data_IF_072923628002
#
_entry.id   IF_072923628002
#
_cell.length_a   1.000
_cell.length_b   1.000
_cell.length_c   1.000
_cell.angle_alpha   90.00
_cell.angle_beta   90.00
_cell.angle_gamma   90.00
#
_symmetry.space_group_name_H-M   'P 1'
#
loop_
_entity.id
_entity.type
_entity.pdbx_description
1 polymer ?
#
# COMPACT_ATOMS: atom_id res chain seq x y z
N UNK A 1 -17.53 4.33 -56.61
CA UNK A 1 -18.33 3.40 -55.76
C UNK A 1 -17.92 2.10 -55.89
N UNK A 2 -17.04 1.89 -54.29
CA UNK A 2 -17.04 0.56 -53.90
C UNK A 2 -16.87 0.58 -52.47
N UNK A 3 -18.11 0.14 -51.76
CA UNK A 3 -17.57 -0.07 -50.41
C UNK A 3 -17.02 -1.51 -50.02
N UNK A 4 -16.38 -1.50 -48.71
CA UNK A 4 -15.44 -2.56 -48.96
C UNK A 4 -16.53 -2.96 -47.26
N UNK A 5 -16.68 -4.34 -47.47
CA UNK A 5 -17.33 -4.94 -46.43
C UNK A 5 -16.65 -5.04 -45.47
N UNK A 6 -18.43 -4.48 -44.51
CA UNK A 6 -17.95 -5.01 -42.65
C UNK A 6 -17.85 -6.66 -42.72
N UNK A 7 -16.79 -7.47 -42.34
CA UNK A 7 -16.52 -8.24 -41.95
C UNK A 7 -16.78 -8.49 -40.41
N UNK A 8 -17.66 -9.31 -40.02
CA UNK A 8 -18.41 -9.63 -38.79
C UNK A 8 -17.81 -10.51 -37.89
N UNK A 9 -16.18 -11.03 -38.31
CA UNK A 9 -15.59 -12.03 -37.87
C UNK A 9 -14.47 -11.97 -37.23
N UNK A 10 -14.44 -10.60 -35.91
CA UNK A 10 -13.12 -10.56 -34.93
C UNK A 10 -14.17 -10.36 -33.49
N UNK A 11 -14.80 -11.34 -33.29
CA UNK A 11 -15.40 -11.69 -31.94
C UNK A 11 -15.10 -13.02 -31.65
N UNK A 12 -14.56 -13.11 -30.51
CA UNK A 12 -13.83 -14.28 -30.09
C UNK A 12 -12.06 -14.72 -30.13
N UNK A 13 -11.44 -15.20 -29.47
CA UNK A 13 -11.92 -14.91 -28.18
C UNK A 13 -10.16 -14.92 -27.88
N UNK A 14 -10.01 -13.84 -26.40
CA UNK A 14 -9.83 -13.71 -25.15
C UNK A 14 -10.67 -13.34 -24.37
N UNK A 15 -11.51 -14.16 -24.20
CA UNK A 15 -11.85 -13.39 -22.81
C UNK A 15 -11.38 -13.79 -21.88
N UNK A 16 -11.05 -12.17 -21.09
CA UNK A 16 -10.16 -12.50 -20.07
C UNK A 16 -10.73 -13.62 -18.86
N UNK A 17 -9.85 -14.46 -18.42
CA UNK A 17 -10.45 -14.97 -17.63
C UNK A 17 -10.84 -13.94 -16.39
N UNK A 18 -12.14 -14.35 -16.30
CA UNK A 18 -12.61 -13.41 -15.39
C UNK A 18 -12.03 -14.15 -14.28
N UNK A 19 -10.93 -13.88 -13.38
CA UNK A 19 -10.41 -14.29 -11.96
C UNK A 19 -11.59 -13.84 -10.83
N UNK A 20 -11.68 -15.04 -10.45
CA UNK A 20 -12.67 -14.60 -9.29
C UNK A 20 -12.62 -14.05 -8.30
N UNK A 21 -13.87 -12.74 -8.15
CA UNK A 21 -13.54 -12.20 -7.03
C UNK A 21 -12.40 -11.54 -6.09
N UNK A 22 -11.20 -11.24 -6.75
CA UNK A 22 -10.57 -10.56 -6.26
C UNK A 22 -11.03 -9.18 -6.06
N UNK A 23 -10.63 -8.38 -4.55
CA UNK A 23 -11.01 -7.44 -4.41
C UNK A 23 -10.13 -6.36 -4.63
N UNK A 24 -10.51 -5.59 -5.37
CA UNK A 24 -9.67 -3.98 -5.72
C UNK A 24 -8.54 -3.90 -4.77
N UNK A 25 -7.39 -3.32 -4.97
CA UNK A 25 -6.13 -2.97 -3.46
C UNK A 25 -6.47 -1.90 -3.16
N UNK A 26 -6.53 -1.21 -1.84
CA UNK A 26 -6.21 0.18 -1.74
C UNK A 26 -5.11 0.88 -2.21
N UNK A 27 -5.09 1.85 -2.76
CA UNK A 27 -4.19 2.57 -3.06
C UNK A 27 -3.70 3.89 -2.01
N UNK A 28 -2.13 3.81 -1.63
CA UNK A 28 -1.90 4.72 -1.12
C UNK A 28 -0.76 5.33 -1.39
N UNK A 29 -0.15 6.90 -1.10
CA UNK A 29 0.96 7.58 -1.71
C UNK A 29 2.37 7.61 -0.17
N UNK A 30 3.01 7.24 -0.30
CA UNK A 30 4.58 7.79 0.44
C UNK A 30 4.23 8.77 1.10
N UNK A 31 3.96 8.83 2.47
CA UNK A 31 3.69 10.19 3.23
C UNK A 31 2.08 10.73 3.68
N UNK A 32 1.56 9.85 2.71
CA UNK A 32 -0.23 10.32 3.14
C UNK A 32 -0.57 9.40 4.41
N UNK A 33 -2.17 10.01 4.44
CA UNK A 33 -2.87 8.65 5.54
C UNK A 33 -3.68 7.99 4.38
N UNK A 34 -4.27 7.05 5.13
CA UNK A 34 -5.60 6.23 4.38
C UNK A 34 -6.23 5.89 5.72
N UNK A 35 -7.83 5.97 5.42
CA UNK A 35 -8.87 5.33 6.14
C UNK A 35 -9.38 4.13 5.17
N UNK A 36 -9.95 2.91 5.88
CA UNK A 36 -10.17 1.86 4.77
C UNK A 36 -11.52 1.41 6.22
N UNK A 37 -12.62 1.31 5.46
CA UNK A 37 -14.02 0.93 5.91
C UNK A 37 -14.01 -0.62 5.39
N UNK A 38 -14.37 -0.96 7.13
CA UNK A 38 -14.45 -2.59 7.01
C UNK A 38 -15.90 -2.52 7.37
N UNK A 39 -16.68 -3.52 6.89
CA UNK A 39 -18.39 -3.86 7.37
C UNK A 39 -18.62 -4.91 8.01
N UNK A 40 -19.61 -5.33 8.77
CA UNK A 40 -19.71 -6.21 9.45
C UNK A 40 -21.36 -6.43 9.69
N UNK A 41 -21.64 -7.46 9.83
CA UNK A 41 -22.89 -8.24 9.93
C UNK A 41 -23.48 -7.92 11.21
N UNK A 42 -23.15 -8.29 12.19
CA UNK A 42 -23.06 -8.35 13.86
C UNK A 42 -22.05 -7.55 14.40
N UNK A 43 -22.79 -6.89 15.33
CA UNK A 43 -21.99 -6.48 16.62
C UNK A 43 -21.06 -7.23 17.38
N UNK A 44 -20.18 -6.20 17.62
CA UNK A 44 -19.07 -7.03 18.30
C UNK A 44 -18.56 -5.82 19.64
N UNK A 45 -17.56 -6.56 20.49
CA UNK A 45 -17.34 -5.42 21.58
C UNK A 45 -15.86 -5.14 21.97
N UNK A 46 -15.32 -6.20 20.81
CA UNK A 46 -14.11 -6.29 20.98
C UNK A 46 -13.28 -6.25 19.72
N UNK A 47 -12.41 -5.01 19.01
CA UNK A 47 -12.32 -4.50 17.45
C UNK A 47 -11.02 -4.43 17.45
N UNK A 48 -10.14 -5.26 16.50
CA UNK A 48 -8.52 -5.60 16.00
C UNK A 48 -8.30 -4.98 14.85
N UNK A 49 -7.31 -4.36 14.34
CA UNK A 49 -6.82 -4.17 12.96
C UNK A 49 -5.67 -5.08 12.78
N UNK A 50 -5.27 -5.38 12.08
CA UNK A 50 -4.69 -6.79 12.16
C UNK A 50 -3.40 -6.17 10.45
N UNK A 51 -2.10 -6.44 10.63
CA UNK A 51 -1.30 -6.65 9.45
C UNK A 51 -1.33 -8.12 9.07
N UNK A 52 -1.24 -9.36 7.93
CA UNK A 52 -1.41 -10.56 7.56
C UNK A 52 -2.19 -11.70 8.23
N UNK A 53 -1.81 -11.68 9.94
CA UNK A 53 -2.57 -12.43 10.26
C UNK A 53 -2.96 -11.80 11.61
N UNK A 54 -3.41 -12.20 12.38
CA UNK A 54 -4.44 -11.47 14.01
C UNK A 54 -4.09 -11.99 15.13
N UNK A 55 -2.42 -12.40 15.10
CA UNK A 55 -1.76 -12.82 16.12
C UNK A 55 -0.57 -11.93 16.60
N UNK A 56 -0.68 -12.27 18.17
CA UNK A 56 0.89 -11.73 18.41
C UNK A 56 1.39 -9.74 17.72
N UNK A 57 2.58 -9.77 17.17
CA UNK A 57 3.00 -8.48 16.70
C UNK A 57 2.49 -8.21 15.69
N UNK A 58 1.70 -8.97 14.95
CA UNK A 58 0.36 -8.41 14.04
C UNK A 58 -0.57 -7.81 14.26
N UNK A 59 -0.80 -7.65 15.91
CA UNK A 59 -1.90 -7.12 15.90
C UNK A 59 -1.29 -5.49 16.45
N UNK A 60 -2.00 -4.63 15.15
CA UNK A 60 -1.46 -3.53 15.08
C UNK A 60 -2.28 -1.95 16.19
N UNK A 61 -3.39 -2.34 16.44
CA UNK A 61 -4.34 -1.92 17.64
C UNK A 61 -5.75 -3.36 17.78
N UNK A 62 -5.50 -3.10 19.09
CA UNK A 62 -6.69 -3.37 19.73
C UNK A 62 -7.53 -2.81 20.49
N UNK A 63 -8.58 -2.72 21.00
CA UNK A 63 -9.94 -2.09 21.82
C UNK A 63 -11.39 -2.76 21.95
N UNK A 64 -11.54 -1.99 23.04
CA UNK A 64 -12.84 -2.30 23.51
C UNK A 64 -13.69 -0.84 23.64
N UNK A 65 -12.89 -0.14 23.17
CA UNK A 65 -13.86 1.53 22.69
C UNK A 65 -14.22 1.82 21.30
N UNK A 66 -15.07 2.74 20.79
CA UNK A 66 -15.24 2.93 19.77
C UNK A 66 -14.32 3.93 18.93
N UNK A 67 -13.50 4.18 20.32
CA UNK A 67 -12.40 5.29 18.89
C UNK A 67 -11.12 4.74 19.97
N UNK A 68 -10.24 4.36 18.95
CA UNK A 68 -8.51 4.32 19.56
C UNK A 68 -7.89 4.41 18.84
N UNK A 69 -6.63 4.80 19.32
CA UNK A 69 -5.07 5.89 18.91
C UNK A 69 -3.88 4.49 18.87
N UNK A 70 -3.03 3.85 18.34
CA UNK A 70 -2.30 3.27 18.81
C UNK A 70 -1.00 3.76 17.73
N UNK A 71 -0.28 4.51 17.82
CA UNK A 71 0.64 4.86 16.93
C UNK A 71 0.94 5.64 15.94
N UNK A 72 0.86 5.15 14.55
CA UNK A 72 0.26 5.61 13.15
C UNK A 72 -1.55 5.00 13.11
N UNK A 73 -1.15 4.29 13.80
CA UNK A 73 -2.61 3.10 13.75
C UNK A 73 -3.96 3.72 14.46
N UNK A 74 -5.41 3.14 14.17
CA UNK A 74 -6.74 4.07 14.50
C UNK A 74 -7.79 2.62 14.31
N UNK A 75 -8.49 2.92 15.48
CA UNK A 75 -10.01 2.83 14.76
C UNK A 75 -10.90 3.54 15.07
N UNK A 76 -12.42 3.84 14.43
CA UNK A 76 -13.71 4.00 14.81
C UNK A 76 -14.51 3.38 14.57
N UNK A 77 -15.11 3.03 15.60
CA UNK A 77 -16.44 1.80 15.02
C UNK A 77 -17.61 2.67 15.47
N UNK A 78 -18.76 2.33 14.35
CA UNK A 78 -19.65 3.07 14.51
C UNK A 78 -20.67 1.86 14.75
N UNK A 79 -21.61 1.85 15.87
CA UNK A 79 -22.26 0.52 15.75
C UNK A 79 -23.67 1.06 14.81
N UNK A 80 -24.19 0.13 14.17
CA UNK A 80 -25.43 0.82 13.70
C UNK A 80 -26.69 -0.37 14.07
N UNK A 81 -28.26 -0.05 13.63
CA UNK A 81 -29.12 -0.52 14.00
C UNK A 81 -28.85 -2.01 13.53
N UNK A 82 -29.77 -2.96 14.09
CA UNK A 82 -29.87 -4.57 14.00
C UNK A 82 -30.40 -4.73 12.70
N UNK A 83 -30.51 -3.84 11.61
CA UNK A 83 -30.81 -3.94 9.97
C UNK A 83 -29.59 -3.79 9.36
N UNK A 84 -28.56 -3.12 9.86
CA UNK A 84 -26.92 -2.69 9.12
C UNK A 84 -26.29 -3.49 9.23
N UNK A 85 -25.18 -2.86 8.73
CA UNK A 85 -23.98 -3.16 8.90
C UNK A 85 -22.77 -2.41 9.73
N UNK A 86 -22.75 -2.83 10.96
CA UNK A 86 -21.12 -2.30 11.58
C UNK A 86 -20.38 -1.89 11.27
N UNK A 87 -20.42 -0.65 11.26
CA UNK A 87 -19.00 -0.18 10.38
C UNK A 87 -17.75 0.18 10.91
N UNK A 88 -16.48 -0.29 10.63
CA UNK A 88 -15.11 -0.33 11.54
C UNK A 88 -14.36 0.60 10.46
N UNK A 89 -14.00 1.92 10.25
CA UNK A 89 -12.90 2.30 9.79
C UNK A 89 -11.33 2.28 10.94
N UNK A 90 -10.80 1.78 10.02
CA UNK A 90 -8.72 1.72 10.00
C UNK A 90 -8.02 2.71 9.56
N UNK A 91 -7.05 3.08 10.31
CA UNK A 91 -6.62 4.17 9.55
C UNK A 91 -4.82 3.86 9.85
N UNK A 92 -4.02 4.62 8.89
CA UNK A 92 -2.77 4.41 8.82
C UNK A 92 -2.33 5.82 7.91
N UNK A 93 -1.75 6.77 9.67
CA UNK A 93 -1.42 7.79 9.00
C UNK A 93 0.51 7.53 8.74
N UNK A 94 0.93 8.85 7.75
CA UNK A 94 2.02 8.26 6.91
C UNK A 94 2.69 6.96 6.36
N UNK A 95 1.67 6.65 5.43
CA UNK A 95 2.04 5.69 4.88
C UNK A 95 3.96 5.47 4.43
N UNK A 96 4.07 4.04 4.33
CA UNK A 96 5.39 3.88 3.82
C UNK A 96 5.21 2.89 3.14
N UNK A 97 6.26 3.02 1.97
CA UNK A 97 6.27 1.78 0.82
C UNK A 97 6.12 0.04 1.57
N UNK A 98 6.63 0.29 2.97
CA UNK A 98 6.30 -1.02 3.24
C UNK A 98 5.57 -1.42 4.17
N UNK A 99 4.32 -0.40 4.28
CA UNK A 99 3.27 -0.76 4.71
C UNK A 99 1.87 -1.77 4.05
N UNK A 100 2.50 -1.63 2.17
CA UNK A 100 2.17 -2.77 1.04
C UNK A 100 1.83 -4.31 1.91
N UNK A 101 1.10 -4.60 1.68
CA UNK A 101 0.36 -5.84 2.43
C UNK A 101 -1.16 -5.88 2.76
N UNK A 102 -1.55 -7.16 3.23
CA UNK A 102 -2.48 -7.43 3.47
C UNK A 102 -3.15 -7.10 4.70
N UNK A 103 -4.25 -6.71 5.05
CA UNK A 103 -4.83 -6.28 6.51
C UNK A 103 -6.17 -6.66 6.89
N UNK A 104 -6.60 -6.87 7.79
CA UNK A 104 -7.44 -7.72 8.37
C UNK A 104 -8.29 -6.44 9.42
N UNK A 105 -9.71 -6.24 9.09
CA UNK A 105 -10.11 -6.30 10.67
C UNK A 105 -10.73 -7.10 10.95
N UNK A 106 -10.82 -7.18 12.40
CA UNK A 106 -11.43 -8.29 13.29
C UNK A 106 -12.40 -7.73 14.45
N UNK A 107 -13.31 -8.34 14.41
CA UNK A 107 -14.31 -8.05 15.29
C UNK A 107 -14.78 -9.55 16.16
N UNK A 108 -14.11 -9.30 17.67
CA UNK A 108 -14.67 -10.35 18.17
C UNK A 108 -16.00 -10.27 19.15
N UNK A 109 -16.26 -11.23 20.21
CA UNK A 109 -17.92 -11.23 21.14
C UNK A 109 -18.74 -11.17 20.23
N UNK A 110 -19.24 -11.42 19.10
CA UNK A 110 -20.34 -11.32 18.61
C UNK A 110 -20.66 -12.68 19.26
N UNK A 111 -22.06 -12.48 18.04
CA UNK A 111 -23.24 -13.69 18.40
C UNK A 111 -22.79 -14.78 17.43
N UNK A 112 -22.83 -14.16 16.11
CA UNK A 112 -21.61 -15.22 15.52
C UNK A 112 -20.66 -15.57 15.45
N UNK A 113 -19.79 -14.88 16.35
CA UNK A 113 -18.42 -15.45 16.92
C UNK A 113 -17.74 -14.70 16.50
N UNK A 114 -16.40 -14.52 15.83
CA UNK A 114 -15.39 -13.97 15.12
C UNK A 114 -15.98 -13.37 13.19
N UNK A 115 -15.61 -12.40 13.73
CA UNK A 115 -15.68 -11.78 12.08
C UNK A 115 -14.71 -11.23 11.45
N UNK A 116 -14.74 -10.94 10.22
CA UNK A 116 -13.14 -10.88 9.36
C UNK A 116 -13.61 -9.91 8.17
N UNK A 117 -12.87 -8.82 8.08
CA UNK A 117 -13.19 -7.91 6.49
C UNK A 117 -11.56 -7.72 6.39
N UNK A 118 -11.52 -7.84 5.25
CA UNK A 118 -10.03 -7.57 4.34
C UNK A 118 -9.55 -6.66 3.54
N UNK A 119 -8.66 -6.25 3.29
CA UNK A 119 -8.17 -5.33 2.08
C UNK A 119 -6.47 -5.81 2.06
N UNK A 120 -6.44 -5.87 0.82
CA UNK A 120 -5.04 -5.40 0.02
C UNK A 120 -4.65 -4.04 0.02
N UNK A 121 -3.15 -3.05 0.53
CA UNK A 121 -3.10 -1.69 0.66
C UNK A 121 -1.47 -2.01 -0.68
N UNK A 122 -1.61 -1.23 -1.60
CA UNK A 122 -0.68 -0.98 -2.24
C UNK A 122 0.27 0.35 -1.89
N UNK A 123 1.31 0.97 -1.42
CA UNK A 123 1.51 2.16 -1.18
C UNK A 123 2.63 2.41 -2.38
N UNK A 124 2.50 3.36 -3.33
CA UNK A 124 3.56 3.58 -4.16
C UNK A 124 4.56 5.00 -3.61
N UNK A 125 5.99 5.25 -4.32
CA UNK A 125 6.90 5.99 -3.90
C UNK A 125 5.54 7.97 -3.76
N UNK A 126 6.05 8.48 -3.00
CA UNK A 126 5.41 9.87 -3.15
C UNK A 126 6.02 10.72 -4.74
N UNK A 127 5.72 11.18 -5.34
CA UNK A 127 6.42 12.18 -6.36
C UNK A 127 6.72 13.36 -5.29
N UNK A 128 8.07 13.18 -5.60
CA UNK A 128 9.38 14.54 -4.54
C UNK A 128 8.95 15.50 -4.83
N UNK A 129 7.90 16.15 -4.40
CA UNK A 129 7.49 17.93 -4.82
C UNK A 129 8.60 18.37 -4.00
N UNK A 130 9.63 19.77 -4.90
CA UNK A 130 10.45 20.13 -4.21
C UNK A 130 10.01 20.97 -3.15
N UNK A 131 9.00 20.98 -2.94
CA UNK A 131 8.06 22.02 -2.28
C UNK A 131 8.35 22.02 -0.66
N UNK A 132 8.74 20.52 -0.44
CA UNK A 132 8.77 20.01 1.04
C UNK A 132 10.21 19.13 1.77
N UNK A 133 11.12 20.16 1.08
CA UNK A 133 12.73 19.41 1.57
C UNK A 133 13.13 20.09 2.50
N UNK A 134 13.16 19.60 3.75
CA UNK A 134 13.97 20.14 5.13
C UNK A 134 15.02 20.53 4.76
N UNK A 135 15.63 21.54 4.62
CA UNK A 135 17.16 22.00 3.92
C UNK A 135 18.07 20.96 4.49
N UNK A 136 18.35 20.05 4.06
CA UNK A 136 19.73 19.26 4.52
C UNK A 136 20.12 19.92 3.16
N UNK A 137 21.38 21.01 3.23
CA UNK A 137 22.08 21.36 2.54
C UNK A 137 23.16 20.40 1.58
N UNK A 138 22.93 20.31 0.52
CA UNK A 138 24.38 20.22 -0.28
C UNK A 138 25.52 19.55 0.24
N UNK A 139 26.43 18.67 -0.38
CA UNK A 139 27.67 18.67 -0.91
C UNK A 139 27.58 17.60 -2.02
N UNK A 140 27.60 18.06 -3.35
CA UNK A 140 27.95 16.76 -4.64
C UNK A 140 29.11 17.41 -4.66
N UNK A 141 30.41 16.21 -4.39
CA UNK A 141 31.64 16.33 -4.77
C UNK A 141 31.63 16.56 -6.28
N UNK A 142 32.23 17.71 -6.42
CA UNK A 142 32.52 18.31 -7.35
C UNK A 142 33.80 17.17 -8.37
N UNK A 143 33.81 16.79 -8.89
CA UNK A 143 34.69 16.13 -9.93
C UNK A 143 35.52 16.87 -10.41
N UNK A 144 36.81 17.58 -10.87
CA UNK A 144 37.21 18.32 -11.94
C UNK A 144 37.39 17.54 -13.04
N UNK A 145 36.82 17.48 -13.80
CA UNK A 145 37.16 17.10 -15.53
C UNK A 145 38.10 18.14 -16.07
N UNK A 146 38.84 17.15 -16.79
CA UNK A 146 39.87 17.48 -17.76
C UNK A 146 41.13 17.21 -17.89
N UNK A 147 42.15 16.31 -18.43
CA UNK A 147 43.37 17.11 -18.99
C UNK A 147 43.73 15.78 -19.92
N UNK A 148 43.56 15.67 -20.49
CA UNK A 148 44.52 15.06 -21.96
C UNK A 148 45.06 13.77 -22.10
N UNK A 149 44.41 12.70 -22.96
CA UNK A 149 45.73 11.72 -23.55
C UNK A 149 46.64 12.12 -24.39
N UNK A 150 48.15 11.44 -23.79
CA UNK A 150 49.04 11.09 -24.75
C UNK A 150 49.91 9.82 -23.85
N UNK A 151 49.34 8.99 -25.28
CA UNK A 151 49.75 7.59 -25.14
C UNK A 151 51.46 7.75 -25.82
N UNK A 152 52.59 7.29 -24.67
CA UNK A 152 53.97 6.78 -25.75
C UNK A 152 54.56 5.83 -24.50
N UNK A 153 54.73 4.66 -25.80
CA UNK A 153 55.48 3.17 -25.10
C UNK A 153 56.94 3.56 -25.29
N UNK A 154 57.58 3.60 -24.20
CA UNK A 154 59.16 2.43 -24.78
C UNK A 154 60.04 2.23 -23.49
N UNK A 155 60.42 1.10 -23.91
CA UNK A 155 61.07 0.21 -22.75
C UNK A 155 62.53 0.53 -22.89
N UNK A 156 63.47 0.36 -21.54
CA UNK A 156 64.89 0.15 -21.73
C UNK A 156 65.15 -0.09 -20.76
N UNK A 157 65.84 -1.32 -20.82
CA UNK A 157 67.09 -2.01 -19.23
C UNK A 157 68.27 -1.04 -18.65
N UNK A 158 68.38 -0.53 -17.63
CA UNK A 158 69.74 -1.50 -17.40
C UNK A 158 69.76 -2.11 -15.44
N UNK A 159 70.78 -3.13 -15.32
CA UNK A 159 71.46 -3.72 -13.96
C UNK A 159 72.45 -2.88 -13.36
N UNK A 160 71.95 -2.93 -12.26
CA UNK A 160 73.46 -3.17 -11.34
C UNK A 160 72.94 -3.86 -9.77
#
# INVERSE_FOLDING_TARGET
MSTCPKSPWLKMVISALQDGDTKEPRRGEEGTNITVRCSFRFSGSRRFFCRETCEGENILIETTDDRAQRGRYSILYEEKDFASFDLMDVSITGLKTSDSGRYWCRLDKTWAGTLYDDFDLVVTEGEFSPKNLPSLLFLCPTTPKHSTLQSVIHPFLHAT
#
